data_IF_854575071876
#
_entry.id   IF_854575071876
#
_cell.length_a   1.000
_cell.length_b   1.000
_cell.length_c   1.000
_cell.angle_alpha   90.00
_cell.angle_beta   90.00
_cell.angle_gamma   90.00
#
_symmetry.space_group_name_H-M   'P 1'
#
loop_
_entity.id
_entity.type
_entity.pdbx_description
1 polymer ?
#
# COMPACT_ATOMS: atom_id res chain seq x y z
N UNK A 1 1.84 8.21 14.82
CA UNK A 1 1.95 8.36 13.65
C UNK A 1 3.03 7.33 12.96
N UNK A 2 2.62 6.67 11.77
CA UNK A 2 3.84 5.34 11.76
C UNK A 2 3.30 4.47 10.19
N UNK A 3 4.17 4.00 10.23
CA UNK A 3 3.87 3.40 8.85
C UNK A 3 4.25 1.58 9.66
N UNK A 4 2.80 1.10 8.66
CA UNK A 4 2.82 -0.02 9.35
C UNK A 4 2.51 -1.06 7.82
N UNK A 5 2.63 -2.58 8.08
CA UNK A 5 2.90 -3.52 7.17
C UNK A 5 0.83 -3.64 6.94
N UNK A 6 0.43 -3.76 5.77
CA UNK A 6 -0.88 -4.18 5.94
C UNK A 6 -1.94 -5.14 6.63
N UNK A 7 -3.04 -4.93 7.67
CA UNK A 7 -3.62 -5.64 8.12
C UNK A 7 -4.84 -5.81 7.75
N UNK A 8 -6.11 -7.12 8.22
CA UNK A 8 -7.67 -7.18 7.97
C UNK A 8 -7.94 -6.09 8.62
N UNK A 9 -7.17 -5.21 9.97
CA UNK A 9 -8.09 -3.90 10.37
C UNK A 9 -8.34 -3.19 9.68
N UNK A 10 -7.19 -2.97 8.12
CA UNK A 10 -7.22 -1.50 7.99
C UNK A 10 -8.00 -1.95 6.52
N UNK A 11 -8.68 -3.08 6.26
CA UNK A 11 -9.29 -2.96 4.67
C UNK A 11 -10.25 -2.04 4.27
N UNK A 12 -11.22 -1.48 5.27
CA UNK A 12 -12.28 -0.28 5.16
C UNK A 12 -11.62 0.50 4.45
N UNK A 13 -9.90 0.71 5.37
CA UNK A 13 -9.74 2.33 5.48
C UNK A 13 -9.01 2.07 3.64
N UNK A 14 -8.45 1.06 3.31
CA UNK A 14 -7.41 0.99 2.15
C UNK A 14 -8.14 1.11 0.88
N UNK A 15 -9.48 0.29 1.20
CA UNK A 15 -10.81 -0.25 0.14
C UNK A 15 -11.43 1.57 -0.46
N UNK A 16 -11.48 2.38 0.54
CA UNK A 16 -11.72 3.59 0.24
C UNK A 16 -10.94 4.62 0.17
N UNK A 17 -10.00 4.15 0.06
CA UNK A 17 -8.74 5.07 -0.30
C UNK A 17 -8.50 5.51 -1.84
N UNK A 18 -8.19 6.49 -2.10
CA UNK A 18 -7.84 7.09 -3.63
C UNK A 18 -6.63 7.78 -3.28
N UNK A 19 -6.01 7.27 -4.41
CA UNK A 19 -4.62 7.56 -5.12
C UNK A 19 -4.93 9.11 -5.91
N UNK A 20 -4.10 10.01 -5.81
CA UNK A 20 -4.08 10.93 -7.39
C UNK A 20 -3.33 10.31 -8.56
N UNK A 21 -3.54 10.84 -9.49
CA UNK A 21 -2.64 10.16 -10.78
C UNK A 21 -1.43 10.05 -11.29
N UNK A 22 -0.47 11.21 -10.20
CA UNK A 22 0.43 11.62 -9.89
C UNK A 22 1.10 10.49 -8.80
N UNK A 23 0.67 10.23 -7.97
CA UNK A 23 0.97 9.35 -7.02
C UNK A 23 0.69 7.64 -7.62
N UNK A 24 -0.05 7.65 -8.24
CA UNK A 24 -0.77 6.08 -9.13
C UNK A 24 0.95 5.84 -9.94
N UNK A 25 1.61 6.91 -10.36
CA UNK A 25 2.93 6.95 -11.10
C UNK A 25 3.95 5.92 -10.53
N UNK A 26 3.57 6.17 -9.31
CA UNK A 26 5.10 4.91 -8.08
C UNK A 26 4.52 3.83 -7.43
N UNK A 27 2.95 3.72 -7.77
CA UNK A 27 2.53 2.90 -7.26
C UNK A 27 0.86 2.01 -7.46
N UNK A 28 0.80 1.37 -7.18
CA UNK A 28 -0.55 -0.03 -7.46
C UNK A 28 -1.44 1.14 -6.85
N UNK A 29 -3.12 0.83 -6.73
CA UNK A 29 -4.23 1.25 -6.61
C UNK A 29 -4.20 0.40 -5.17
N UNK A 30 -4.69 0.49 -3.91
CA UNK A 30 -4.28 0.26 -2.76
C UNK A 30 -5.12 -1.22 -2.68
N UNK A 31 -6.26 -1.50 -3.19
CA UNK A 31 -6.79 -2.63 -3.05
C UNK A 31 -6.41 -3.64 -3.87
N UNK A 32 -5.81 -3.22 -4.90
CA UNK A 32 -5.22 -4.77 -5.78
C UNK A 32 -3.96 -4.38 -5.35
N UNK A 33 -2.89 -3.43 -4.92
CA UNK A 33 -1.47 -3.70 -4.11
C UNK A 33 -1.66 -5.07 -2.71
N UNK A 34 -3.15 -5.04 -2.03
CA UNK A 34 -3.12 -5.98 -1.21
C UNK A 34 -3.28 -7.19 -1.60
N UNK A 35 -4.65 -7.55 -2.75
CA UNK A 35 -4.51 -8.58 -3.85
C UNK A 35 -3.33 -9.52 -4.06
N UNK A 36 -2.39 -8.36 -4.11
CA UNK A 36 -0.95 -8.96 -5.06
C UNK A 36 -0.38 -9.39 -3.65
N UNK A 37 -0.14 -9.06 -2.32
CA UNK A 37 0.77 -9.29 -1.53
C UNK A 37 0.35 -10.42 -0.49
N UNK A 38 -0.78 -10.68 -0.85
CA UNK A 38 -1.66 -12.03 -0.45
C UNK A 38 -1.02 -13.47 -0.98
N UNK A 39 -0.60 -12.96 -2.55
CA UNK A 39 -0.12 -13.78 -3.38
C UNK A 39 1.04 -14.29 -3.90
N UNK A 40 2.18 -12.76 -2.87
CA UNK A 40 3.41 -13.03 -3.10
C UNK A 40 4.38 -12.34 -2.39
N UNK A 41 4.88 -13.04 -1.34
CA UNK A 41 5.50 -13.23 -0.14
C UNK A 41 6.67 -11.71 -0.41
N UNK A 42 6.97 -11.21 -1.35
CA UNK A 42 8.00 -10.35 -1.70
C UNK A 42 7.01 -9.07 -1.38
N UNK A 43 6.34 -8.81 -2.30
CA UNK A 43 4.78 -7.43 -2.04
C UNK A 43 4.44 -7.57 -0.69
N UNK A 44 4.88 -6.50 -0.20
CA UNK A 44 4.49 -5.48 0.90
C UNK A 44 3.40 -4.54 0.79
N UNK A 45 2.36 -4.28 1.35
CA UNK A 45 1.51 -3.49 1.06
C UNK A 45 1.72 -2.93 2.46
N UNK A 46 2.14 -1.40 2.27
CA UNK A 46 2.25 -0.22 3.16
C UNK A 46 1.52 0.67 3.53
N UNK A 47 1.00 1.06 4.97
CA UNK A 47 0.11 2.01 5.04
C UNK A 47 1.01 2.69 6.20
N UNK A 48 0.53 4.46 5.74
CA UNK A 48 1.07 5.22 6.84
C UNK A 48 0.02 6.29 7.33
N UNK A 49 -0.40 5.72 8.81
CA UNK A 49 -1.27 6.49 9.63
C UNK A 49 -0.91 7.55 10.84
N UNK A 50 -1.42 8.67 10.42
CA UNK A 50 -1.69 9.25 11.47
C UNK A 50 -3.04 9.73 12.09
N UNK A 51 -3.17 9.52 13.38
CA UNK A 51 -4.49 10.54 14.36
C UNK A 51 -5.51 8.78 13.80
N UNK A 52 -4.98 8.07 13.57
CA UNK A 52 -5.74 6.43 13.02
C UNK A 52 -6.62 7.18 11.87
N UNK A 53 -6.00 7.67 10.90
CA UNK A 53 -6.23 8.06 9.50
C UNK A 53 -5.30 7.56 8.68
N UNK A 54 -5.70 6.66 7.38
CA UNK A 54 -4.31 6.75 6.48
C UNK A 54 -4.55 7.90 5.54
N UNK A 55 -3.15 8.16 6.17
CA UNK A 55 -2.66 9.38 5.08
C UNK A 55 -2.11 8.89 3.75
N UNK A 56 -0.98 8.20 3.70
CA UNK A 56 -0.40 7.47 2.16
C UNK A 56 -0.20 5.94 2.28
N UNK A 57 -0.59 5.78 1.20
CA UNK A 57 -0.47 3.87 1.07
C UNK A 57 0.47 3.82 -0.28
N UNK A 58 1.50 2.39 -0.34
CA UNK A 58 2.11 2.47 -1.17
C UNK A 58 2.76 0.55 -1.24
N UNK A 59 3.13 -0.20 -2.33
CA UNK A 59 3.54 -0.77 -2.28
C UNK A 59 5.18 -1.34 -2.52
N UNK A 60 5.48 -1.84 -1.59
CA UNK A 60 7.27 -2.24 -1.65
C UNK A 60 7.44 -3.63 -1.67
N UNK A 61 8.11 -3.85 -2.72
CA UNK A 61 8.64 -5.03 -3.55
C UNK A 61 10.36 -5.26 -3.33
N UNK A 62 10.32 -6.13 -2.27
CA UNK A 62 11.27 -6.75 -1.90
C UNK A 62 12.15 -7.57 -2.85
N UNK A 63 13.31 -6.89 -3.04
CA UNK A 63 14.71 -7.92 -4.44
C UNK A 63 13.83 -7.29 -5.24
N UNK A 64 12.82 -6.58 -5.94
CA UNK A 64 12.70 -5.77 -6.94
C UNK A 64 13.42 -4.74 -7.05
N UNK A 65 14.67 -4.36 -7.36
CA UNK A 65 15.08 -2.99 -7.96
C UNK A 65 14.07 -2.36 -8.75
N UNK A 66 14.47 -1.02 -8.49
CA UNK A 66 14.23 -0.09 -9.94
C UNK A 66 14.78 -0.45 -10.87
N UNK A 67 13.87 -1.68 -11.97
CA UNK A 67 14.66 -1.61 -13.62
C UNK A 67 14.47 0.32 -13.93
N UNK A 68 15.72 0.35 -14.20
CA UNK A 68 15.74 2.04 -14.37
C UNK A 68 15.04 2.59 -15.88
#
# INVERSE_FOLDING_TARGET
MGLFEFEERFKKQVECYELSEEQLQFTGKPKKCVELSEGDTDIHSISFLANNELITFFELHENAGINP
#
